data_IF_151601675901
#
_entry.id   IF_151601675901
#
_cell.length_a   1.000
_cell.length_b   1.000
_cell.length_c   1.000
_cell.angle_alpha   90.00
_cell.angle_beta   90.00
_cell.angle_gamma   90.00
#
_symmetry.space_group_name_H-M   'P 1'
#
loop_
_entity.id
_entity.type
_entity.pdbx_description
1 polymer ?
#
# COMPACT_ATOMS: atom_id res chain seq x y z
N UNK A 1 13.22 11.66 -5.97
CA UNK A 1 11.60 11.62 -5.17
C UNK A 1 10.90 13.15 -6.11
N UNK A 2 10.02 12.81 -6.36
CA UNK A 2 8.93 14.32 -7.33
C UNK A 2 7.66 14.41 -6.90
N UNK A 3 7.12 15.47 -6.81
CA UNK A 3 5.80 15.81 -6.77
C UNK A 3 5.06 15.82 -7.88
N UNK A 4 3.83 15.06 -7.98
CA UNK A 4 3.18 15.06 -9.04
C UNK A 4 1.84 16.37 -8.33
N UNK A 5 1.21 16.80 -8.93
CA UNK A 5 -0.24 17.61 -8.40
C UNK A 5 -0.95 17.44 -9.67
N UNK A 6 -2.13 16.62 -8.88
CA UNK A 6 -3.37 16.36 -9.90
C UNK A 6 -4.26 17.25 -9.34
N UNK A 7 -5.01 17.94 -10.41
CA UNK A 7 -6.32 19.23 -10.18
C UNK A 7 -7.85 18.38 -10.56
N UNK A 8 -8.90 18.59 -9.73
CA UNK A 8 -9.89 17.79 -10.07
C UNK A 8 -11.11 19.36 -9.79
N UNK A 9 -11.58 18.64 -10.39
CA UNK A 9 -13.17 19.47 -10.16
C UNK A 9 -13.90 19.49 -8.96
N UNK A 10 -13.56 20.20 -7.87
CA UNK A 10 -14.34 20.35 -6.49
C UNK A 10 -15.11 18.89 -6.17
N UNK A 11 -14.56 18.21 -5.86
CA UNK A 11 -15.63 16.85 -4.69
C UNK A 11 -16.10 17.59 -3.87
N UNK A 12 -16.98 16.48 -2.76
CA UNK A 12 -17.29 16.82 -1.58
C UNK A 12 -16.08 17.08 -0.64
N UNK A 13 -14.99 16.16 -0.53
CA UNK A 13 -14.02 16.21 -0.10
C UNK A 13 -12.78 16.81 -0.31
N UNK A 14 -12.35 17.94 0.25
CA UNK A 14 -11.14 18.17 -0.13
C UNK A 14 -11.10 19.65 0.25
N UNK A 15 -10.33 20.50 0.28
CA UNK A 15 -9.75 21.78 0.67
C UNK A 15 -9.86 22.53 -0.64
N UNK A 16 -11.00 23.43 -1.18
CA UNK A 16 -10.95 23.61 -2.72
C UNK A 16 -10.08 25.22 -2.80
N UNK A 17 -9.68 25.19 -3.71
CA UNK A 17 -9.03 26.72 -4.17
C UNK A 17 -9.51 26.89 -5.33
N UNK A 18 -10.08 27.79 -5.83
CA UNK A 18 -10.48 28.67 -6.85
C UNK A 18 -11.12 27.52 -7.89
N UNK A 19 -11.84 26.34 -7.46
CA UNK A 19 -12.99 26.10 -7.77
C UNK A 19 -12.52 24.58 -8.44
N UNK A 20 -11.10 24.41 -7.63
CA UNK A 20 -10.02 23.19 -7.74
C UNK A 20 -9.80 22.35 -6.60
N UNK A 21 -9.70 21.06 -6.37
CA UNK A 21 -9.13 20.32 -5.40
C UNK A 21 -7.68 19.67 -5.81
N UNK A 22 -6.80 20.00 -5.35
CA UNK A 22 -5.00 19.15 -5.54
C UNK A 22 -5.03 17.84 -4.69
N UNK A 23 -5.06 17.15 -5.61
CA UNK A 23 -4.24 15.80 -4.87
C UNK A 23 -2.41 15.95 -5.31
N UNK A 24 -1.88 15.60 -3.73
CA UNK A 24 -0.70 15.44 -4.05
C UNK A 24 0.17 14.13 -4.18
N UNK A 25 0.75 13.68 -5.46
CA UNK A 25 1.60 12.59 -5.18
C UNK A 25 2.88 12.46 -5.27
N UNK A 26 3.10 12.12 -4.02
CA UNK A 26 5.02 11.80 -3.89
C UNK A 26 5.49 10.55 -4.45
N UNK A 27 6.71 10.72 -5.88
CA UNK A 27 6.72 9.42 -6.01
C UNK A 27 8.45 9.59 -6.30
N UNK A 28 9.08 8.39 -5.85
CA UNK A 28 10.27 7.15 -6.44
C UNK A 28 10.64 7.48 -7.36
N UNK A 29 9.83 6.94 -8.37
CA UNK A 29 9.77 6.77 -9.97
C UNK A 29 10.70 7.32 -10.61
N UNK A 30 11.53 7.25 -11.73
CA UNK A 30 12.53 7.91 -12.39
C UNK A 30 11.71 8.82 -13.11
N UNK A 31 11.81 10.46 -13.42
CA UNK A 31 11.05 11.18 -14.34
C UNK A 31 11.52 10.80 -15.72
N UNK A 32 12.80 10.37 -15.87
CA UNK A 32 12.46 10.49 -17.37
C UNK A 32 12.06 8.90 -17.96
N UNK A 33 11.16 7.75 -16.85
CA UNK A 33 10.86 6.71 -17.62
C UNK A 33 8.95 6.91 -17.12
N UNK A 34 8.69 7.55 -16.28
CA UNK A 34 7.24 7.63 -15.83
C UNK A 34 6.72 8.84 -16.09
N UNK A 35 5.93 9.60 -16.84
CA UNK A 35 5.57 10.69 -17.19
C UNK A 35 4.53 11.02 -15.46
N UNK A 36 3.81 12.13 -15.43
CA UNK A 36 2.99 12.42 -14.42
C UNK A 36 1.96 12.08 -14.26
N UNK A 37 1.20 11.60 -15.94
CA UNK A 37 0.20 10.97 -16.08
C UNK A 37 0.29 9.04 -15.56
N UNK A 38 1.46 8.42 -15.99
CA UNK A 38 2.18 7.16 -15.70
C UNK A 38 2.04 7.09 -14.13
N UNK A 39 2.65 8.03 -13.64
CA UNK A 39 2.53 8.00 -11.68
C UNK A 39 0.93 7.97 -11.15
N UNK A 40 0.41 9.08 -11.72
CA UNK A 40 -1.35 9.06 -11.32
C UNK A 40 -2.36 8.00 -11.77
N UNK A 41 -1.88 7.65 -13.52
CA UNK A 41 -2.73 6.04 -13.39
C UNK A 41 -2.07 4.63 -13.06
N UNK A 42 -0.92 4.68 -12.55
CA UNK A 42 -0.57 3.58 -11.23
C UNK A 42 -0.97 4.10 -9.62
N UNK A 43 -1.00 5.14 -9.81
CA UNK A 43 -2.03 5.18 -8.18
C UNK A 43 -3.29 4.81 -8.25
N UNK A 44 -4.45 5.06 -9.17
CA UNK A 44 -5.34 5.12 -9.05
C UNK A 44 -5.77 3.69 -9.52
N UNK A 45 -4.74 3.31 -10.46
CA UNK A 45 -5.04 1.48 -10.43
C UNK A 45 -5.05 0.71 -8.80
N UNK A 46 -4.17 1.55 -8.08
CA UNK A 46 -4.48 1.25 -6.54
C UNK A 46 -5.68 0.53 -6.17
N UNK A 47 -6.85 1.29 -7.20
CA UNK A 47 -7.91 0.20 -6.22
C UNK A 47 -8.64 -0.92 -7.22
N UNK A 48 -7.62 -1.13 -8.34
CA UNK A 48 -7.49 -2.64 -8.37
C UNK A 48 -6.83 -3.94 -7.42
N UNK A 49 -5.96 -3.48 -6.45
CA UNK A 49 -6.40 -4.12 -5.31
C UNK A 49 -6.96 -4.39 -4.72
N UNK A 50 -8.37 -3.39 -3.94
CA UNK A 50 -9.30 -3.29 -3.33
C UNK A 50 -10.19 -4.06 -4.01
N UNK A 51 -10.42 -4.47 -5.38
CA UNK A 51 -10.97 -5.72 -5.74
C UNK A 51 -10.13 -7.20 -5.74
N UNK A 52 -9.22 -7.39 -5.82
CA UNK A 52 -8.30 -8.53 -5.38
C UNK A 52 -8.55 -8.76 -4.02
N UNK A 53 -8.57 -7.78 -2.98
CA UNK A 53 -8.69 -8.18 -1.16
C UNK A 53 -10.67 -8.59 -1.25
N UNK A 54 -11.25 -8.13 -2.20
CA UNK A 54 -12.50 -7.89 -2.03
C UNK A 54 -12.86 -9.76 -2.67
N UNK A 55 -11.90 -9.96 -3.70
CA UNK A 55 -12.33 -11.33 -4.39
C UNK A 55 -11.34 -12.29 -3.13
N UNK A 56 -10.52 -11.94 -2.48
CA UNK A 56 -9.49 -12.69 -1.27
C UNK A 56 -11.17 -13.21 -0.28
N UNK A 57 -11.69 -12.01 0.31
CA UNK A 57 -12.72 -12.20 1.59
C UNK A 57 -13.65 -13.26 0.57
N UNK A 58 -14.00 -12.69 -0.48
CA UNK A 58 -15.55 -13.89 -0.93
C UNK A 58 -14.76 -14.78 -1.20
N UNK A 59 -13.47 -15.18 -1.73
CA UNK A 59 -13.32 -16.66 -2.14
C UNK A 59 -12.63 -17.52 -0.90
N UNK A 60 -11.98 -16.77 0.33
CA UNK A 60 -11.64 -17.31 1.48
C UNK A 60 -12.72 -17.60 2.54
N UNK A 61 -13.87 -16.38 2.70
CA UNK A 61 -15.23 -16.38 3.39
C UNK A 61 -14.53 -16.48 4.87
N UNK A 62 -13.28 -15.53 4.86
CA UNK A 62 -12.48 -15.20 6.35
C UNK A 62 -13.18 -14.23 7.21
N UNK A 63 -14.36 -13.27 6.98
CA UNK A 63 -14.86 -12.79 7.98
C UNK A 63 -15.55 -13.58 8.99
N UNK A 64 -15.27 -14.89 9.19
CA UNK A 64 -15.41 -15.54 10.21
C UNK A 64 -14.28 -15.63 11.64
N UNK A 65 -15.17 -15.68 12.36
CA UNK A 65 -14.12 -15.90 13.94
C UNK A 65 -13.57 -17.45 13.78
N UNK A 66 -12.61 -17.53 13.78
CA UNK A 66 -11.96 -18.70 14.02
C UNK A 66 -11.42 -19.10 15.33
N UNK A 67 -11.06 -18.20 16.04
CA UNK A 67 -10.31 -18.16 17.01
C UNK A 67 -10.91 -16.91 17.96
N UNK A 68 -11.03 -16.78 19.09
CA UNK A 68 -11.40 -15.83 20.18
C UNK A 68 -10.79 -14.70 20.54
N UNK A 69 -9.13 -15.29 20.30
CA UNK A 69 -7.83 -14.42 20.64
C UNK A 69 -6.94 -14.30 19.47
N UNK A 70 -6.76 -13.01 19.73
CA UNK A 70 -6.36 -12.08 18.02
C UNK A 70 -4.95 -12.71 17.94
N UNK A 71 -4.16 -13.59 18.44
CA UNK A 71 -2.60 -14.77 17.63
C UNK A 71 -3.65 -15.33 17.03
N UNK A 72 -4.62 -16.08 17.63
CA UNK A 72 -4.98 -17.35 17.07
C UNK A 72 -6.27 -17.23 15.58
N UNK A 73 -6.49 -15.56 15.58
CA UNK A 73 -7.45 -15.02 14.61
C UNK A 73 -5.71 -14.91 13.10
N UNK A 74 -5.47 -14.44 13.78
CA UNK A 74 -4.09 -13.69 12.83
C UNK A 74 -3.55 -15.11 12.23
N UNK A 75 -3.34 -16.23 13.00
CA UNK A 75 -2.81 -17.27 12.32
C UNK A 75 -3.88 -17.76 11.68
N UNK A 76 -5.36 -17.68 11.77
CA UNK A 76 -6.10 -18.51 10.91
C UNK A 76 -6.01 -17.27 9.57
N UNK A 77 -6.00 -15.87 9.53
CA UNK A 77 -5.93 -15.82 8.06
C UNK A 77 -4.33 -15.55 7.63
N UNK A 78 -3.16 -15.72 8.18
CA UNK A 78 -2.30 -16.20 7.43
C UNK A 78 -2.27 -17.77 7.12
N UNK A 79 -2.83 -18.51 7.25
CA UNK A 79 -3.22 -19.96 7.04
C UNK A 79 -3.86 -20.21 5.63
N UNK A 80 -5.24 -19.06 5.45
CA UNK A 80 -6.06 -19.00 5.03
C UNK A 80 -4.77 -18.14 3.61
N UNK A 81 -4.76 -17.19 3.75
CA UNK A 81 -3.78 -16.61 2.54
C UNK A 81 -2.81 -17.65 1.88
N UNK A 82 -2.24 -18.24 2.71
CA UNK A 82 -0.85 -19.19 2.32
C UNK A 82 -1.83 -20.78 1.36
N UNK A 83 -3.18 -21.07 1.57
CA UNK A 83 -3.49 -21.94 1.06
C UNK A 83 -4.55 -21.40 -0.16
N UNK A 84 -4.87 -20.07 -0.08
CA UNK A 84 -5.05 -18.86 -1.19
C UNK A 84 -4.38 -19.20 -2.45
N UNK A 85 -2.96 -18.76 -2.09
CA UNK A 85 -1.18 -18.77 -2.84
C UNK A 85 -1.68 -20.16 -3.32
N UNK A 86 -1.49 -20.92 -2.87
CA UNK A 86 -1.38 -22.58 -3.11
C UNK A 86 -1.88 -23.15 -4.13
N UNK A 87 -3.21 -22.65 -3.75
CA UNK A 87 -4.76 -23.01 -5.01
C UNK A 87 -4.10 -22.45 -6.17
N UNK A 88 -3.59 -21.45 -5.99
CA UNK A 88 -3.05 -20.78 -7.86
C UNK A 88 -2.06 -21.50 -8.43
N UNK A 89 -0.97 -21.69 -7.56
CA UNK A 89 0.34 -22.46 -8.06
C UNK A 89 -0.12 -23.69 -8.38
N UNK A 90 -1.36 -24.65 -7.75
CA UNK A 90 -1.35 -25.73 -8.06
C UNK A 90 -2.62 -25.81 -8.99
N UNK A 91 -3.22 -24.98 -9.26
CA UNK A 91 -4.60 -24.73 -10.64
C UNK A 91 -3.40 -24.29 -11.45
N UNK A 92 -2.28 -23.65 -11.54
CA UNK A 92 -1.37 -24.01 -12.96
C UNK A 92 -0.76 -25.02 -13.23
N UNK A 93 -0.34 -26.05 -12.45
CA UNK A 93 -0.28 -27.87 -13.49
C UNK A 93 -1.09 -27.84 -13.88
N UNK A 94 -2.25 -28.09 -13.43
CA UNK A 94 -3.26 -29.00 -14.36
C UNK A 94 -4.10 -28.31 -15.20
N UNK A 95 -4.18 -26.97 -15.39
CA UNK A 95 -4.64 -25.71 -16.18
C UNK A 95 -3.54 -24.18 -16.76
N UNK A 96 -2.44 -24.56 -17.58
CA UNK A 96 -1.22 -24.05 -17.86
C UNK A 96 -1.99 -22.72 -18.00
N UNK A 97 -1.81 -21.51 -17.65
CA UNK A 97 -2.43 -20.73 -18.40
C UNK A 97 -1.22 -19.36 -18.61
N UNK A 98 -1.66 -18.90 -19.92
CA UNK A 98 -0.43 -18.02 -20.68
C UNK A 98 -0.65 -16.43 -19.29
N UNK A 99 0.70 -16.19 -19.45
CA UNK A 99 0.63 -14.48 -18.70
C UNK A 99 0.37 -14.19 -19.03
N UNK A 100 -0.82 -12.84 -18.90
CA UNK A 100 -1.43 -12.14 -19.96
C UNK A 100 -0.13 -10.87 -19.26
N UNK A 101 0.03 -10.20 -20.99
CA UNK A 101 0.65 -8.92 -21.03
C UNK A 101 -0.21 -7.76 -21.49
N UNK A 102 -0.40 -6.77 -20.51
CA UNK A 102 -1.13 -6.06 -21.13
C UNK A 102 -0.29 -4.79 -21.17
N UNK A 103 -0.83 -3.60 -22.33
CA UNK A 103 -0.06 -2.35 -22.47
C UNK A 103 -0.46 -1.44 -21.33
N UNK A 104 -0.16 -0.99 -20.29
CA UNK A 104 -0.36 -0.25 -19.00
C UNK A 104 -0.89 1.23 -19.72
N UNK A 105 0.80 1.77 -20.28
CA UNK A 105 0.83 3.20 -21.27
C UNK A 105 1.75 3.05 -22.33
N UNK A 106 1.72 3.74 -23.46
CA UNK A 106 2.36 3.42 -24.43
C UNK A 106 3.67 4.75 -24.36
N UNK A 107 4.72 4.15 -25.19
CA UNK A 107 5.63 4.57 -25.35
C UNK A 107 4.99 6.17 -26.09
N UNK A 108 5.46 7.12 -25.95
CA UNK A 108 5.46 8.43 -26.93
C UNK A 108 6.12 8.18 -27.81
N UNK A 109 6.35 8.27 -29.21
CA UNK A 109 6.72 8.51 -30.14
C UNK A 109 7.75 10.06 -29.79
N UNK A 110 9.07 9.62 -29.94
CA UNK A 110 9.79 11.38 -29.71
C UNK A 110 9.59 12.08 -31.63
N UNK A 111 9.18 13.17 -31.32
CA UNK A 111 9.13 13.99 -32.48
C UNK A 111 10.33 14.13 -32.60
N UNK A 112 10.85 14.11 -34.28
CA UNK A 112 12.23 14.25 -34.31
C UNK A 112 12.61 15.69 -34.17
N UNK A 113 13.22 16.45 -33.12
CA UNK A 113 13.78 17.76 -32.79
C UNK A 113 14.53 18.25 -33.96
N UNK A 114 13.96 19.53 -34.85
CA UNK A 114 15.17 19.71 -35.74
C UNK A 114 16.23 20.36 -35.04
N UNK A 115 17.63 19.86 -35.28
CA UNK A 115 18.72 20.54 -34.97
C UNK A 115 18.95 22.20 -35.74
N UNK A 116 19.16 23.21 -34.95
CA UNK A 116 20.41 24.40 -34.87
C UNK A 116 19.36 25.55 -34.34
N UNK A 117 20.25 25.50 -33.63
CA UNK A 117 20.97 27.45 -33.15
C UNK A 117 22.19 27.83 -32.15
N UNK A 118 22.87 27.95 -32.19
CA UNK A 118 23.88 28.00 -31.31
C UNK A 118 24.19 28.90 -30.44
N UNK A 119 24.70 28.57 -29.02
CA UNK A 119 24.07 29.33 -27.70
C UNK A 119 25.48 30.54 -27.56
N UNK A 120 24.91 31.21 -27.29
CA UNK A 120 25.61 32.82 -26.44
C UNK A 120 26.51 32.41 -24.96
N UNK A 121 27.26 33.14 -24.75
CA UNK A 121 27.89 32.91 -23.50
C UNK A 121 27.18 33.72 -22.42
N UNK A 122 26.99 33.41 -21.20
CA UNK A 122 25.96 33.96 -20.10
C UNK A 122 26.72 35.24 -19.27
N UNK A 123 26.04 36.16 -19.16
CA UNK A 123 26.25 36.97 -18.28
C UNK A 123 26.59 36.37 -16.82
N UNK A 124 26.62 37.75 -15.62
CA UNK A 124 26.42 36.92 -14.52
C UNK A 124 24.94 37.48 -14.00
N UNK A 125 24.46 36.17 -12.84
CA UNK A 125 23.08 36.52 -12.47
C UNK A 125 22.90 37.80 -11.56
N UNK A 126 21.94 38.35 -11.90
CA UNK A 126 21.51 39.71 -10.97
C UNK A 126 20.92 38.84 -9.69
N UNK A 127 21.20 40.15 -8.62
CA UNK A 127 20.63 40.42 -7.03
C UNK A 127 19.13 39.73 -7.12
N UNK A 128 18.72 38.85 -6.25
CA UNK A 128 17.49 38.16 -6.64
C UNK A 128 16.70 39.35 -5.39
N UNK A 129 15.36 39.93 -5.99
CA UNK A 129 15.00 41.22 -5.26
C UNK A 129 13.60 40.02 -4.64
N UNK A 130 13.03 40.54 -3.13
CA UNK A 130 12.33 39.21 -2.35
C UNK A 130 11.49 40.09 -2.30
N UNK A 131 9.59 39.57 -2.30
CA UNK A 131 8.88 40.39 -2.12
C UNK A 131 8.33 41.00 -0.76
N UNK A 132 7.24 41.24 0.28
CA UNK A 132 7.62 41.00 1.64
C UNK A 132 6.70 39.68 1.77
N UNK A 133 7.06 39.73 3.29
CA UNK A 133 7.01 38.10 3.86
C UNK A 133 5.58 37.84 4.32
N UNK A 134 5.04 37.16 3.26
CA UNK A 134 3.80 36.10 3.36
C UNK A 134 4.07 34.82 4.69
N UNK A 135 2.77 35.60 5.88
CA UNK A 135 2.80 34.44 6.62
C UNK A 135 2.12 33.13 6.65
N UNK A 136 2.46 32.37 6.94
CA UNK A 136 1.46 31.30 6.81
C UNK A 136 0.19 31.43 7.99
N UNK A 137 -0.73 31.01 6.91
CA UNK A 137 -2.09 31.17 7.30
C UNK A 137 -2.47 30.58 8.99
N UNK A 138 -3.49 31.14 9.40
CA UNK A 138 -4.31 30.66 11.04
C UNK A 138 -4.08 28.98 10.34
N UNK A 139 -3.68 28.31 11.54
CA UNK A 139 -3.26 26.69 12.17
C UNK A 139 -4.79 26.47 12.30
N UNK A 140 -4.92 25.10 12.15
CA UNK A 140 -6.39 24.81 12.54
C UNK A 140 -6.92 25.18 13.65
N UNK A 141 -6.19 25.54 15.27
CA UNK A 141 -5.72 25.40 16.18
C UNK A 141 -6.36 26.73 17.06
N UNK A 142 -6.84 27.89 16.58
CA UNK A 142 -7.37 28.45 17.17
C UNK A 142 -6.21 29.52 17.57
N UNK A 143 -4.97 29.16 17.35
CA UNK A 143 -3.85 30.30 18.14
C UNK A 143 -3.20 31.40 17.14
N UNK A 144 -2.63 32.45 17.87
CA UNK A 144 -2.39 33.86 16.83
C UNK A 144 -1.82 33.82 15.70
N UNK A 145 -2.20 33.84 14.54
CA UNK A 145 -1.97 33.82 13.35
C UNK A 145 -0.09 33.76 12.66
N UNK A 146 0.59 34.00 12.13
CA UNK A 146 1.88 34.65 11.88
C UNK A 146 1.75 36.55 11.29
N UNK A 147 0.74 36.34 11.17
CA UNK A 147 0.48 38.06 10.81
C UNK A 147 0.43 39.18 12.11
N UNK A 148 -0.13 38.27 13.04
CA UNK A 148 0.12 39.03 14.68
C UNK A 148 1.49 38.98 15.25
N UNK A 149 2.58 38.57 14.76
CA UNK A 149 4.00 38.68 14.99
C UNK A 149 4.47 40.18 13.98
N UNK A 150 4.78 41.27 14.68
CA UNK A 150 5.37 42.15 14.11
C UNK A 150 6.78 42.09 13.61
N UNK A 151 6.88 42.10 12.60
CA UNK A 151 8.87 42.76 12.07
C UNK A 151 9.16 43.55 12.87
N UNK A 152 10.45 43.24 12.96
CA UNK A 152 11.27 44.48 14.19
C UNK A 152 12.78 45.06 12.54
N UNK A 153 13.07 46.63 13.08
CA UNK A 153 13.81 46.79 12.37
C UNK A 153 15.59 45.86 12.22
N UNK A 154 15.98 45.11 13.30
CA UNK A 154 16.53 44.42 13.41
C UNK A 154 16.67 43.20 12.87
N UNK A 155 15.21 42.70 12.37
CA UNK A 155 15.10 41.52 11.28
C UNK A 155 14.42 40.44 12.50
N UNK A 156 13.89 40.77 13.50
CA UNK A 156 13.09 39.94 14.83
C UNK A 156 12.24 40.42 14.28
N UNK A 157 11.18 39.30 14.68
CA UNK A 157 9.48 39.71 15.32
C UNK A 157 9.28 39.48 16.64
N UNK A 158 8.26 40.88 17.28
CA UNK A 158 7.70 40.18 18.10
C UNK A 158 6.29 39.76 17.94
N UNK A 159 5.93 38.88 19.28
CA UNK A 159 4.91 38.33 19.82
C UNK A 159 3.50 39.16 20.00
N UNK A 160 2.48 39.09 20.27
CA UNK A 160 1.38 39.96 20.75
C UNK A 160 2.02 40.16 22.93
N UNK A 161 2.86 39.27 23.41
CA UNK A 161 2.90 39.70 24.27
C UNK A 161 4.22 40.06 24.59
N UNK A 162 4.65 41.37 23.51
CA UNK A 162 6.12 41.66 23.07
C UNK A 162 7.21 41.38 22.93
N UNK A 163 7.39 40.01 23.66
CA UNK A 163 8.69 38.75 23.59
C UNK A 163 9.37 38.71 21.97
N UNK A 164 10.85 38.62 22.10
CA UNK A 164 11.30 38.77 20.53
C UNK A 164 11.52 37.37 20.07
N UNK A 165 11.58 37.36 18.36
CA UNK A 165 11.39 35.98 17.93
C UNK A 165 12.61 36.19 17.10
N UNK A 166 13.35 35.30 16.94
CA UNK A 166 14.77 35.35 16.31
C UNK A 166 14.27 34.64 15.04
N UNK A 167 15.25 35.08 14.60
CA UNK A 167 15.50 33.98 12.85
C UNK A 167 16.22 32.55 13.02
N UNK A 168 15.47 31.32 12.78
CA UNK A 168 16.75 30.33 12.93
C UNK A 168 16.90 29.95 11.62
N UNK A 169 16.41 30.03 10.93
CA UNK A 169 16.20 29.28 9.52
C UNK A 169 15.94 30.09 8.26
N UNK A 170 16.89 29.96 7.38
CA UNK A 170 16.59 30.33 6.31
C UNK A 170 17.16 29.46 5.13
N UNK A 171 15.52 28.48 4.04
CA UNK A 171 15.87 27.60 3.35
C UNK A 171 15.43 28.45 1.90
N UNK A 172 16.52 28.35 1.30
CA UNK A 172 15.98 28.58 -0.77
C UNK A 172 14.65 26.67 -0.58
N UNK A 173 13.98 27.57 -1.07
CA UNK A 173 12.57 26.56 -2.41
C UNK A 173 13.40 26.64 -3.54
N UNK A 174 12.86 25.04 -4.46
CA UNK A 174 13.07 25.06 -5.49
C UNK A 174 12.46 25.79 -6.35
N UNK A 175 11.02 26.56 -6.01
CA UNK A 175 10.26 27.34 -6.50
C UNK A 175 11.33 28.84 -6.96
N UNK A 176 12.64 28.96 -6.61
CA UNK A 176 13.31 30.56 -5.66
C UNK A 176 12.72 31.21 -4.95
N UNK A 177 11.92 30.47 -3.83
CA UNK A 177 11.30 31.63 -3.00
C UNK A 177 11.84 30.77 -1.75
N UNK A 178 11.80 32.09 -0.78
CA UNK A 178 12.97 31.68 0.81
C UNK A 178 11.83 31.42 1.75
N UNK A 179 11.84 30.10 2.45
CA UNK A 179 11.07 30.23 3.89
C UNK A 179 12.23 30.49 4.88
N UNK A 180 11.50 31.47 5.65
CA UNK A 180 12.26 32.14 6.85
C UNK A 180 11.30 31.33 8.10
N UNK A 181 12.19 30.84 9.21
CA UNK A 181 11.56 30.32 10.48
C UNK A 181 12.00 31.11 11.58
N UNK A 182 11.20 31.59 12.13
CA UNK A 182 11.18 32.52 13.26
C UNK A 182 11.11 31.42 14.87
N UNK A 183 11.60 31.77 15.96
CA UNK A 183 11.45 30.84 17.50
C UNK A 183 11.52 31.66 18.21
N UNK A 184 10.42 32.43 19.17
CA UNK A 184 10.81 32.54 20.30
C UNK A 184 11.81 31.51 21.28
N UNK A 185 12.79 32.44 22.70
CA UNK A 185 13.20 31.69 23.29
C UNK A 185 12.08 30.93 24.45
N UNK A 186 12.78 29.73 24.67
CA UNK A 186 11.38 29.04 25.18
C UNK A 186 10.92 29.24 27.43
N UNK A 187 11.72 30.61 27.43
CA UNK A 187 12.02 31.36 28.21
C UNK A 187 11.16 31.95 28.85
N UNK A 188 10.86 32.96 27.63
CA UNK A 188 9.74 33.77 27.25
C UNK A 188 8.10 33.16 27.07
N UNK A 189 8.12 32.09 26.03
CA UNK A 189 6.96 31.19 26.29
C UNK A 189 6.69 30.58 27.90
N UNK A 190 7.53 30.03 28.59
CA UNK A 190 7.13 29.23 29.73
C UNK A 190 6.15 30.60 31.01
N UNK A 191 6.56 31.95 31.20
CA UNK A 191 6.11 32.67 31.96
C UNK A 191 5.36 33.75 31.18
N UNK A 192 4.55 33.77 29.82
CA UNK A 192 3.81 34.44 29.12
C UNK A 192 2.15 34.18 29.60
N UNK A 193 1.50 35.19 29.81
CA UNK A 193 0.41 35.20 30.47
C UNK A 193 -0.68 34.84 29.11
N UNK A 194 -0.10 34.53 27.58
CA UNK A 194 -0.88 34.74 26.27
C UNK A 194 -0.40 33.34 26.27
N UNK A 195 0.07 32.31 26.57
CA UNK A 195 0.89 30.84 26.61
C UNK A 195 -0.52 29.93 26.00
N UNK A 196 -1.36 30.02 26.65
CA UNK A 196 -2.19 28.59 26.19
C UNK A 196 -3.01 29.08 25.00
N UNK A 197 -3.32 30.50 24.83
CA UNK A 197 -3.65 30.88 23.39
C UNK A 197 -2.85 30.61 22.30
N UNK A 198 -1.30 31.20 22.40
CA UNK A 198 -0.29 31.30 21.46
C UNK A 198 0.12 29.83 21.51
N UNK A 199 0.42 28.88 22.30
CA UNK A 199 0.32 27.87 22.20
C UNK A 199 -0.34 26.83 22.65
N UNK A 200 -1.16 26.05 21.70
CA UNK A 200 -2.51 25.11 21.92
C UNK A 200 -2.29 24.30 22.67
N UNK A 201 -1.08 24.15 23.54
CA UNK A 201 -1.14 23.39 24.49
C UNK A 201 -0.12 24.08 25.69
N UNK A 202 -0.57 24.18 27.04
CA UNK A 202 0.27 24.38 27.88
C UNK A 202 1.82 23.87 28.27
N UNK A 203 1.51 22.53 27.79
CA UNK A 203 2.25 21.62 28.30
C UNK A 203 3.52 21.23 27.32
N UNK A 204 3.53 22.19 26.14
CA UNK A 204 3.94 21.90 25.06
C UNK A 204 6.26 22.53 25.51
N UNK A 205 6.84 21.73 25.48
CA UNK A 205 8.24 21.89 25.51
C UNK A 205 8.59 22.70 24.52
N UNK A 206 7.92 22.98 23.03
CA UNK A 206 8.85 23.79 22.32
C UNK A 206 8.37 25.23 22.06
N UNK A 207 8.95 26.22 22.07
CA UNK A 207 9.02 27.34 21.84
C UNK A 207 8.10 27.82 20.90
N UNK A 208 7.62 28.89 20.33
CA UNK A 208 6.75 29.22 19.58
C UNK A 208 7.22 29.44 18.21
N UNK A 209 6.96 28.88 17.22
CA UNK A 209 7.68 29.33 15.91
C UNK A 209 6.55 29.90 15.18
N UNK A 210 7.32 30.85 13.99
CA UNK A 210 6.56 31.14 13.12
C UNK A 210 7.32 31.24 11.81
N UNK A 211 6.27 30.64 10.44
CA UNK A 211 7.16 30.79 9.46
C UNK A 211 6.95 31.99 8.28
N UNK A 212 7.95 32.42 7.56
CA UNK A 212 7.01 33.67 6.48
C UNK A 212 7.49 32.62 5.25
N UNK A 213 6.97 32.93 4.34
CA UNK A 213 7.63 32.70 2.79
C UNK A 213 7.63 34.07 2.14
N UNK A 214 9.10 34.08 1.50
CA UNK A 214 9.39 35.81 0.79
C UNK A 214 9.56 34.79 -1.03
N UNK A 215 8.62 35.47 -1.24
CA UNK A 215 8.86 35.31 -2.94
C UNK A 215 9.30 36.30 -4.02
N UNK A 216 9.87 35.64 -4.90
CA UNK A 216 11.04 36.64 -5.34
C UNK A 216 10.07 37.71 -6.30
N UNK A 217 10.62 39.11 -6.22
CA UNK A 217 9.95 39.83 -6.88
C UNK A 217 10.47 39.87 -8.33
N UNK A 218 9.90 39.41 -9.78
CA UNK A 218 10.22 39.48 -10.82
C UNK A 218 10.60 40.91 -10.98
N UNK A 219 11.73 40.96 -11.38
CA UNK A 219 12.68 42.50 -12.40
C UNK A 219 11.87 42.62 -13.21
N UNK A 220 11.25 43.49 -13.10
CA UNK A 220 9.93 43.99 -14.51
C UNK A 220 11.13 43.84 -15.85
N UNK A 221 9.75 42.83 -16.81
CA UNK A 221 10.46 42.93 -18.21
C UNK A 221 11.75 43.01 -18.68
N UNK A 222 12.07 41.96 -19.27
CA UNK A 222 12.27 41.50 -20.41
C UNK A 222 11.51 39.91 -20.62
N UNK A 223 10.68 40.17 -21.81
CA UNK A 223 9.78 39.12 -22.11
C UNK A 223 11.19 37.76 -22.75
N UNK A 224 10.84 37.15 -21.63
CA UNK A 224 11.67 35.82 -21.41
C UNK A 224 11.20 34.93 -20.32
N UNK A 225 9.93 34.28 -20.62
CA UNK A 225 9.81 33.21 -20.28
C UNK A 225 10.57 32.62 -19.99
N UNK A 226 11.30 31.86 -18.47
CA UNK A 226 12.35 31.18 -18.33
C UNK A 226 12.34 29.82 -19.39
N UNK A 227 13.36 29.32 -20.33
CA UNK A 227 12.46 28.25 -21.16
C UNK A 227 12.61 27.19 -20.35
N UNK A 228 10.90 26.36 -20.39
CA UNK A 228 11.10 25.17 -19.92
C UNK A 228 12.27 24.81 -19.92
N UNK A 229 12.99 24.36 -18.64
CA UNK A 229 14.02 23.53 -18.35
C UNK A 229 14.53 22.56 -19.75
N UNK A 230 15.10 22.72 -20.71
CA UNK A 230 15.13 21.83 -21.89
C UNK A 230 16.03 21.12 -21.75
N UNK A 231 16.12 20.27 -20.89
CA UNK A 231 16.21 18.84 -20.75
C UNK A 231 15.12 18.31 -21.49
N UNK A 232 14.86 17.65 -22.86
CA UNK A 232 13.75 17.23 -23.10
C UNK A 232 13.56 16.02 -22.41
N UNK A 233 12.32 16.24 -21.75
CA UNK A 233 12.32 14.97 -20.84
C UNK A 233 11.67 13.77 -21.71
N UNK A 234 12.83 13.03 -21.91
CA UNK A 234 12.99 11.60 -22.95
C UNK A 234 11.69 11.27 -22.61
N UNK A 235 11.46 11.13 -24.47
CA UNK A 235 10.01 10.22 -23.77
C UNK A 235 10.17 9.03 -23.59
N UNK A 236 9.41 8.25 -23.05
CA UNK A 236 9.18 6.92 -22.40
C UNK A 236 9.63 6.41 -23.63
N UNK A 237 10.68 5.71 -24.13
CA UNK A 237 11.14 5.09 -25.70
C UNK A 237 10.92 3.46 -25.38
N UNK A 238 9.91 3.00 -24.20
CA UNK A 238 9.25 1.73 -24.34
C UNK A 238 7.89 2.03 -23.76
N UNK A 239 7.21 1.22 -23.61
CA UNK A 239 5.60 0.82 -22.56
C UNK A 239 5.76 0.52 -21.87
N UNK A 240 4.82 0.83 -20.73
CA UNK A 240 4.97 0.20 -19.65
C UNK A 240 3.92 -1.33 -19.37
N UNK A 241 3.98 -2.67 -19.12
CA UNK A 241 3.69 -3.69 -19.48
C UNK A 241 2.94 -4.02 -18.45
N UNK A 242 2.19 -4.07 -17.79
CA UNK A 242 1.38 -5.02 -16.73
C UNK A 242 0.87 -6.41 -17.09
N UNK A 243 1.70 -7.40 -15.85
CA UNK A 243 1.70 -9.27 -16.12
C UNK A 243 1.11 -9.78 -15.64
N UNK A 244 0.19 -10.39 -15.69
CA UNK A 244 -0.64 -11.54 -14.56
C UNK A 244 -0.58 -12.24 -15.13
N UNK A 245 -1.29 -13.26 -14.21
CA UNK A 245 -2.09 -14.57 -14.40
C UNK A 245 -3.57 -14.32 -14.38
N UNK A 246 -4.49 -14.56 -15.24
CA UNK A 246 -5.85 -14.64 -14.80
C UNK A 246 -6.12 -15.71 -13.46
N UNK A 247 -5.51 -15.13 -12.03
CA UNK A 247 -5.89 -15.75 -11.03
C UNK A 247 -7.12 -16.80 -10.60
N UNK A 248 -8.56 -15.80 -10.98
CA UNK A 248 -9.29 -15.86 -9.62
C UNK A 248 -10.17 -17.21 -11.20
N UNK A 249 -9.57 -17.22 -12.16
CA UNK A 249 -10.39 -18.50 -13.15
C UNK A 249 -9.00 -19.51 -12.59
N UNK A 250 -7.93 -19.31 -12.50
CA UNK A 250 -7.08 -20.85 -12.13
C UNK A 250 -7.12 -21.23 -10.64
N UNK A 251 -7.64 -20.44 -9.72
CA UNK A 251 -8.15 -20.88 -8.08
C UNK A 251 -9.67 -21.66 -8.31
N UNK A 252 -10.45 -20.97 -9.22
CA UNK A 252 -11.91 -21.29 -9.67
C UNK A 252 -11.70 -23.03 -9.88
N UNK A 253 -11.25 -22.72 -10.84
CA UNK A 253 -10.79 -24.09 -11.81
C UNK A 253 -10.18 -24.94 -11.03
N UNK A 254 -9.70 -24.93 -10.51
CA UNK A 254 -8.93 -25.96 -9.56
C UNK A 254 -9.47 -26.39 -8.09
N UNK A 255 -10.25 -25.41 -7.59
CA UNK A 255 -11.27 -26.24 -6.53
C UNK A 255 -12.62 -26.80 -7.45
N UNK A 256 -13.16 -26.86 -8.90
CA UNK A 256 -14.16 -27.35 -9.21
C UNK A 256 -13.13 -28.94 -9.56
N UNK A 257 -12.15 -28.60 -10.03
CA UNK A 257 -11.21 -29.97 -10.14
C UNK A 257 -11.11 -30.85 -8.48
N UNK A 258 -10.88 -30.51 -7.93
CA UNK A 258 -10.69 -30.74 -6.54
C UNK A 258 -12.13 -31.69 -6.28
N UNK A 259 -12.96 -30.69 -6.41
CA UNK A 259 -14.68 -31.24 -5.85
C UNK A 259 -15.64 -31.77 -6.53
N UNK A 260 -14.56 -32.03 -7.90
CA UNK A 260 -15.16 -32.84 -8.76
C UNK A 260 -14.47 -34.11 -8.92
N UNK A 261 -13.31 -34.34 -8.34
CA UNK A 261 -12.63 -35.60 -8.00
C UNK A 261 -13.51 -36.84 -7.46
N UNK A 262 -13.74 -37.71 -8.28
CA UNK A 262 -13.72 -39.04 -7.62
C UNK A 262 -12.64 -40.15 -7.01
N UNK A 263 -13.03 -40.53 -5.85
CA UNK A 263 -12.00 -40.76 -5.07
C UNK A 263 -12.13 -42.60 -5.05
N UNK A 264 -11.35 -43.63 -5.47
CA UNK A 264 -12.25 -44.33 -5.09
C UNK A 264 -11.05 -45.20 -3.93
N UNK A 265 -12.11 -45.96 -3.23
CA UNK A 265 -11.36 -46.99 -2.17
C UNK A 265 -11.58 -48.49 -2.15
N UNK A 266 -10.13 -48.97 -2.34
CA UNK A 266 -10.29 -50.30 -2.74
C UNK A 266 -9.81 -51.23 -1.20
N UNK A 267 -10.12 -51.82 -0.32
CA UNK A 267 -9.51 -52.85 0.39
C UNK A 267 -9.33 -54.00 -0.31
N UNK A 268 -7.99 -54.36 0.42
CA UNK A 268 -7.65 -55.96 -0.16
C UNK A 268 -8.65 -57.09 0.24
N UNK A 269 -9.05 -56.31 1.33
CA UNK A 269 -9.78 -58.04 1.83
C UNK A 269 -11.70 -57.55 1.57
N UNK A 270 -12.28 -58.62 1.45
CA UNK A 270 -13.43 -58.32 1.50
C UNK A 270 -13.94 -57.61 2.62
N UNK A 271 -14.84 -57.01 2.54
CA UNK A 271 -15.71 -56.37 3.46
C UNK A 271 -16.14 -57.23 4.35
N UNK A 272 -15.92 -58.06 5.17
CA UNK A 272 -16.67 -58.92 6.15
C UNK A 272 -17.78 -57.85 7.28
N UNK A 273 -19.09 -57.80 6.70
CA UNK A 273 -19.65 -57.14 7.68
C UNK A 273 -19.61 -57.24 8.88
N UNK A 274 -18.98 -56.40 9.72
CA UNK A 274 -18.94 -56.92 11.27
C UNK A 274 -19.97 -57.56 11.57
N UNK A 275 -19.59 -58.68 12.11
CA UNK A 275 -20.89 -59.43 13.05
C UNK A 275 -20.84 -58.74 14.01
N UNK A 276 -22.25 -57.95 13.87
CA UNK A 276 -22.43 -56.95 15.08
C UNK A 276 -22.68 -57.99 16.25
N UNK A 277 -21.76 -57.23 17.04
CA UNK A 277 -21.93 -58.24 18.59
C UNK A 277 -23.02 -57.68 19.00
N UNK A 278 -23.29 -58.54 19.98
CA UNK A 278 -24.88 -58.11 20.72
C UNK A 278 -24.74 -57.07 21.58
N UNK A 279 -25.60 -56.14 20.93
CA UNK A 279 -25.09 -54.95 21.95
C UNK A 279 -25.31 -54.85 23.45
N UNK A 280 -24.31 -55.04 24.01
CA UNK A 280 -24.14 -55.24 25.46
C UNK A 280 -24.27 -53.62 25.91
N UNK A 281 -25.16 -53.49 26.44
CA UNK A 281 -25.86 -51.71 27.10
C UNK A 281 -24.31 -51.52 28.07
N UNK A 282 -23.61 -50.81 27.14
CA UNK A 282 -22.23 -50.45 27.78
C UNK A 282 -22.60 -48.86 28.50
N UNK A 283 -22.11 -49.34 30.04
CA UNK A 283 -23.02 -48.40 30.90
C UNK A 283 -21.78 -47.63 31.16
N UNK A 284 -21.30 -46.49 30.54
CA UNK A 284 -20.37 -44.96 30.79
C UNK A 284 -20.09 -44.91 31.79
N UNK A 285 -19.14 -44.33 32.71
CA UNK A 285 -19.23 -43.92 33.74
C UNK A 285 -19.01 -42.34 33.54
N UNK A 286 -18.99 -41.60 34.81
CA UNK A 286 -19.09 -40.12 34.32
C UNK A 286 -17.76 -39.32 34.09
N UNK A 287 -17.03 -40.58 34.29
CA UNK A 287 -15.44 -39.96 33.81
C UNK A 287 -15.34 -40.17 32.00
N UNK A 288 -15.97 -41.41 31.83
CA UNK A 288 -15.77 -41.69 30.83
C UNK A 288 -16.48 -41.13 29.65
N UNK A 289 -17.95 -40.21 30.11
CA UNK A 289 -18.60 -38.94 29.03
C UNK A 289 -17.99 -37.72 29.40
N UNK A 290 -16.91 -37.61 30.26
CA UNK A 290 -16.15 -36.50 30.59
C UNK A 290 -15.78 -36.14 28.89
N UNK A 291 -15.84 -35.42 27.94
CA UNK A 291 -15.32 -35.18 26.77
C UNK A 291 -13.48 -34.31 27.32
N UNK A 292 -12.79 -35.26 27.89
CA UNK A 292 -11.51 -34.38 27.92
C UNK A 292 -11.19 -34.15 25.90
N UNK A 293 -10.31 -33.11 26.01
CA UNK A 293 -9.47 -33.39 24.88
C UNK A 293 -8.32 -34.61 25.25
N UNK A 294 -8.26 -35.40 24.23
CA UNK A 294 -6.96 -36.47 24.03
C UNK A 294 -6.05 -35.63 23.55
N UNK A 295 -4.81 -35.87 24.35
CA UNK A 295 -3.29 -35.28 24.00
C UNK A 295 -3.21 -36.05 22.71
N UNK A 296 -2.33 -35.03 21.98
CA UNK A 296 -1.82 -35.47 20.72
C UNK A 296 -1.18 -37.42 20.65
N UNK A 297 -0.65 -37.94 21.55
CA UNK A 297 -0.31 -38.92 21.44
C UNK A 297 -1.78 -39.72 21.84
N UNK A 298 -2.34 -39.89 22.17
CA UNK A 298 -3.84 -40.54 22.87
C UNK A 298 -4.34 -40.34 21.31
N UNK A 299 -4.45 -39.30 20.48
CA UNK A 299 -5.06 -39.23 19.09
C UNK A 299 -4.58 -40.16 17.92
N UNK A 300 -2.80 -40.24 17.72
CA UNK A 300 -2.29 -40.70 17.04
C UNK A 300 -2.31 -42.21 17.34
N UNK A 301 -2.55 -42.71 19.08
CA UNK A 301 -2.28 -44.19 19.40
C UNK A 301 -4.00 -44.46 18.99
N UNK A 302 -4.64 -43.80 18.95
CA UNK A 302 -6.40 -44.08 18.95
C UNK A 302 -6.47 -44.42 17.17
N UNK A 303 -5.56 -43.58 16.43
CA UNK A 303 -5.86 -43.46 15.00
C UNK A 303 -4.59 -44.17 14.13
N UNK A 304 -4.07 -44.99 14.98
CA UNK A 304 -2.94 -45.85 14.45
C UNK A 304 -3.60 -46.54 13.98
N UNK A 305 -2.84 -47.14 12.51
CA UNK A 305 -3.32 -48.47 11.67
C UNK A 305 -2.73 -49.61 12.31
N UNK A 306 -3.20 -50.30 12.50
CA UNK A 306 -2.71 -51.80 12.93
C UNK A 306 -2.18 -52.47 12.30
N UNK A 307 -1.23 -53.21 12.45
CA UNK A 307 -0.07 -53.89 11.77
C UNK A 307 -1.04 -54.74 10.71
N UNK A 308 -2.07 -55.62 10.94
CA UNK A 308 -2.70 -56.44 9.87
C UNK A 308 -3.93 -55.77 9.31
N UNK A 309 -3.90 -54.73 9.67
CA UNK A 309 -5.62 -53.99 8.72
C UNK A 309 -4.96 -53.88 7.31
N UNK A 310 -6.03 -54.16 6.78
CA UNK A 310 -6.22 -54.85 4.67
C UNK A 310 -5.52 -53.44 4.42
N UNK A 311 -4.58 -53.55 3.64
CA UNK A 311 -3.98 -52.75 2.19
C UNK A 311 -5.10 -51.52 1.82
N UNK A 312 -5.57 -50.17 2.02
CA UNK A 312 -6.56 -49.48 1.53
C UNK A 312 -5.56 -49.24 0.20
N UNK A 313 -5.77 -49.25 -0.80
CA UNK A 313 -5.72 -48.73 -2.17
C UNK A 313 -6.51 -47.27 -2.66
N UNK A 314 -6.02 -46.63 -2.72
CA UNK A 314 -6.66 -45.26 -2.46
C UNK A 314 -6.24 -44.40 -4.07
N UNK A 315 -7.37 -44.37 -4.85
CA UNK A 315 -7.04 -44.25 -6.43
C UNK A 315 -7.96 -42.69 -6.57
N UNK A 316 -7.04 -42.12 -6.88
CA UNK A 316 -7.98 -40.34 -7.49
C UNK A 316 -8.20 -40.44 -8.62
N UNK A 317 -9.04 -39.96 -9.27
CA UNK A 317 -9.41 -39.72 -10.84
C UNK A 317 -9.38 -38.13 -10.96
N UNK A 318 -9.68 -37.70 -12.13
CA UNK A 318 -9.83 -36.55 -13.07
C UNK A 318 -8.45 -35.90 -12.71
N UNK A 319 -7.09 -35.89 -11.97
CA UNK A 319 -6.25 -35.03 -11.72
C UNK A 319 -5.12 -35.38 -13.09
N UNK A 320 -4.95 -34.05 -13.71
CA UNK A 320 -3.35 -34.33 -14.66
C UNK A 320 -2.29 -35.43 -14.18
N UNK A 321 -1.73 -35.98 -14.88
CA UNK A 321 -0.33 -36.53 -15.16
C UNK A 321 0.76 -35.88 -14.62
N UNK A 322 1.11 -34.42 -14.90
CA UNK A 322 2.02 -33.00 -14.37
C UNK A 322 1.57 -32.82 -12.56
N UNK A 323 0.57 -33.37 -12.52
CA UNK A 323 -0.09 -33.07 -11.00
C UNK A 323 0.46 -34.03 -10.56
N UNK A 324 -0.11 -35.20 -10.36
CA UNK A 324 0.33 -36.43 -9.90
C UNK A 324 1.88 -37.04 -9.95
N UNK A 325 2.44 -36.35 -11.24
CA UNK A 325 3.91 -36.48 -10.71
C UNK A 325 4.66 -35.72 -9.93
N UNK A 326 3.86 -34.81 -9.54
CA UNK A 326 4.73 -33.60 -8.79
C UNK A 326 4.30 -33.75 -7.25
N UNK A 327 3.41 -34.83 -6.95
CA UNK A 327 3.19 -35.14 -5.53
C UNK A 327 3.70 -36.33 -6.12
N UNK A 328 4.39 -37.32 -6.18
CA UNK A 328 4.83 -38.91 -6.73
C UNK A 328 3.63 -39.50 -6.48
N UNK A 329 2.70 -39.61 -6.48
CA UNK A 329 1.43 -40.31 -7.00
C UNK A 329 1.66 -41.22 -8.40
N UNK A 330 1.57 -42.51 -8.55
CA UNK A 330 2.01 -43.50 -9.54
C UNK A 330 0.58 -43.28 -10.41
N UNK A 331 0.86 -43.06 -11.34
CA UNK A 331 0.17 -43.39 -12.49
C UNK A 331 -0.27 -44.62 -13.26
N UNK A 332 -1.94 -44.88 -13.18
CA UNK A 332 -2.73 -46.10 -13.61
C UNK A 332 -2.51 -46.09 -14.94
N UNK A 333 -2.25 -46.80 -15.94
CA UNK A 333 -2.58 -47.11 -17.84
C UNK A 333 -4.35 -46.59 -17.50
N UNK A 334 -4.54 -46.05 -18.57
CA UNK A 334 -5.84 -45.93 -18.56
C UNK A 334 -6.37 -46.85 -18.90
N UNK A 335 -7.28 -47.62 -18.68
CA UNK A 335 -8.04 -49.06 -18.38
C UNK A 335 -9.19 -49.24 -19.67
#
# INVERSE_FOLDING_TARGET
MRLVVAAHPAPTVGVERGGTVSELFVSTLPAPAFTASDVLDLYLHRGSFETVLADEDEEQEMDRWYSHTPCGQEFAHILAQWVWNLRLELGQQPSPSELRTTEFAPAYEAEPLSTDEPESPAAPPPAVTYSPPQWAHTSFTHGFPGSAFTPQPDGSLRCPANHPLYLQERRPERDGSLRLLYAARIGHCRSCPLRAQCQESSTTLKPRRVSAVLWPLSSSHADSSPPPDSTPARSPSAPVLWRDWPRCSIRRTWLKVVRSQMVCLESSAPFSPPRSPCATEKIFTRAERAHWRLSWDQRLARNARPADAPRLIVTLHGLSAPFAIAFGFALLAPT
#
